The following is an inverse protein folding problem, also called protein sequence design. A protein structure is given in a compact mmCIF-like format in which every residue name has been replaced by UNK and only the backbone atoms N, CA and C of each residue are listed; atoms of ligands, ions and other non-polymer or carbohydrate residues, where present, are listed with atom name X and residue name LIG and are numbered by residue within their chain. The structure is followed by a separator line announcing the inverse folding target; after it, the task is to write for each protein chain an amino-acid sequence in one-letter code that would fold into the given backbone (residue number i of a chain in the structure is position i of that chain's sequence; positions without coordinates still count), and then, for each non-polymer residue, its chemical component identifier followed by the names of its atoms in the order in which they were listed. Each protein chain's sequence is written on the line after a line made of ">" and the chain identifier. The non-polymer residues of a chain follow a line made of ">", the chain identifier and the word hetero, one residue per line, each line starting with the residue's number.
data_IF_313071104153
#
_entry.id   IF_313071104153
#
_cell.length_a   1.000
_cell.length_b   1.000
_cell.length_c   1.000
_cell.angle_alpha   90.00
_cell.angle_beta   90.00
_cell.angle_gamma   90.00
#
_symmetry.space_group_name_H-M   'P 1'
#
loop_
_entity.id
_entity.type
_entity.pdbx_description
1 polymer ?
#
# COMPACT_ATOMS: atom_id res chain seq x y z
N UNK A 1 -32.11 -2.00 24.46
CA UNK A 1 -32.71 -3.17 25.56
C UNK A 1 -31.89 -3.29 26.77
N UNK A 2 -33.10 -3.23 27.70
CA UNK A 2 -32.66 -2.91 29.39
C UNK A 2 -32.74 -4.64 29.80
N UNK A 3 -31.98 -5.22 30.38
CA UNK A 3 -32.61 -6.12 30.87
C UNK A 3 -33.47 -6.49 32.45
N UNK A 4 -34.51 -6.02 32.61
CA UNK A 4 -34.82 -6.07 34.30
C UNK A 4 -35.21 -7.41 35.25
N UNK A 5 -35.09 -7.43 36.26
CA UNK A 5 -35.44 -8.85 36.85
C UNK A 5 -36.77 -8.54 37.18
N UNK A 6 -37.75 -9.64 37.15
CA UNK A 6 -38.76 -9.54 37.77
C UNK A 6 -38.84 -10.79 38.41
N UNK A 7 -39.69 -10.28 39.60
CA UNK A 7 -39.90 -11.52 40.62
C UNK A 7 -40.95 -12.05 40.91
N UNK A 8 -41.15 -13.41 40.69
CA UNK A 8 -42.23 -14.10 40.73
C UNK A 8 -42.60 -14.82 42.21
N UNK A 9 -44.07 -14.67 42.52
CA UNK A 9 -44.06 -15.17 44.01
C UNK A 9 -43.90 -16.88 43.89
N UNK A 10 -42.99 -17.38 43.28
CA UNK A 10 -42.74 -18.73 43.64
C UNK A 10 -41.25 -19.01 43.28
N UNK A 11 -40.36 -18.19 43.68
CA UNK A 11 -39.22 -18.24 43.43
C UNK A 11 -38.13 -19.30 42.12
N UNK A 12 -38.74 -19.21 41.08
CA UNK A 12 -38.25 -19.04 39.63
C UNK A 12 -38.13 -18.04 38.85
N UNK A 13 -36.50 -17.31 38.76
CA UNK A 13 -36.14 -16.08 38.03
C UNK A 13 -36.51 -16.49 36.53
N UNK A 14 -37.42 -15.67 35.94
CA UNK A 14 -37.20 -15.26 34.39
C UNK A 14 -36.81 -14.27 34.16
N UNK A 15 -36.13 -14.45 33.38
CA UNK A 15 -35.61 -13.18 32.93
C UNK A 15 -36.45 -12.78 30.99
N UNK A 16 -37.03 -11.83 31.11
CA UNK A 16 -38.13 -11.06 30.39
C UNK A 16 -37.35 -9.44 29.82
N UNK A 17 -37.33 -9.98 28.84
CA UNK A 17 -36.59 -8.79 27.59
C UNK A 17 -37.67 -7.45 27.16
N UNK A 18 -38.12 -6.74 27.38
CA UNK A 18 -38.86 -5.43 27.64
C UNK A 18 -38.36 -4.72 26.87
N UNK A 19 -39.19 -4.41 25.75
CA UNK A 19 -38.60 -2.94 24.78
C UNK A 19 -38.66 -1.59 25.65
N UNK A 20 -37.43 -0.87 25.55
CA UNK A 20 -37.11 0.32 25.82
C UNK A 20 -38.19 1.46 25.28
N UNK A 21 -38.98 2.03 25.97
CA UNK A 21 -39.71 3.55 25.61
C UNK A 21 -39.55 4.65 26.50
N UNK A 22 -38.46 4.95 26.04
CA UNK A 22 -37.49 6.16 26.29
C UNK A 22 -38.22 7.20 27.18
N UNK A 23 -39.09 6.80 28.62
CA UNK A 23 -38.87 7.56 29.55
C UNK A 23 -38.71 7.12 30.93
N UNK A 24 -37.68 8.54 32.05
CA UNK A 24 -36.71 8.48 32.89
C UNK A 24 -37.15 6.96 33.71
N UNK A 25 -36.26 6.43 34.74
CA UNK A 25 -36.81 5.42 35.56
C UNK A 25 -36.61 6.07 36.53
N UNK A 26 -37.04 5.90 37.94
CA UNK A 26 -37.44 6.56 38.88
C UNK A 26 -36.18 5.25 39.54
N UNK A 27 -35.06 6.18 40.39
CA UNK A 27 -34.04 5.00 40.95
C UNK A 27 -34.79 5.00 42.30
N UNK A 28 -35.31 3.35 42.54
CA UNK A 28 -35.51 2.93 43.84
C UNK A 28 -35.42 1.29 44.04
N UNK A 29 -34.08 0.86 44.49
CA UNK A 29 -33.44 -0.44 44.29
C UNK A 29 -32.68 -0.49 45.30
N UNK A 30 -34.09 -1.67 45.80
CA UNK A 30 -33.28 -1.96 47.28
C UNK A 30 -32.03 -2.97 46.84
N UNK A 31 -31.60 -2.89 48.07
CA UNK A 31 -30.34 -3.46 48.00
C UNK A 31 -30.19 -5.21 47.91
N UNK A 32 -29.37 -5.86 46.91
CA UNK A 32 -29.56 -7.39 47.24
C UNK A 32 -28.72 -7.76 48.48
N UNK A 33 -29.05 -9.06 49.04
CA UNK A 33 -28.06 -9.98 50.25
C UNK A 33 -26.74 -10.15 50.09
N UNK A 34 -26.13 -10.31 48.64
CA UNK A 34 -24.84 -10.42 48.25
C UNK A 34 -24.06 -9.39 47.73
N UNK A 35 -23.12 -8.63 48.47
CA UNK A 35 -22.62 -7.71 47.90
C UNK A 35 -21.50 -7.98 46.91
N UNK A 36 -20.69 -9.34 46.40
CA UNK A 36 -19.48 -9.73 45.70
C UNK A 36 -19.67 -9.96 44.64
N UNK A 37 -20.47 -10.22 43.67
CA UNK A 37 -20.86 -10.97 42.82
C UNK A 37 -21.52 -9.55 41.47
N UNK A 38 -21.71 -8.57 42.30
CA UNK A 38 -22.45 -7.45 40.70
C UNK A 38 -21.75 -6.54 39.84
N UNK A 39 -20.25 -6.15 40.72
CA UNK A 39 -19.40 -5.67 39.72
C UNK A 39 -18.84 -6.36 38.48
N UNK A 40 -18.68 -7.73 38.79
CA UNK A 40 -17.99 -8.28 37.72
C UNK A 40 -19.69 -8.89 36.32
N UNK A 41 -20.68 -8.67 36.86
CA UNK A 41 -21.83 -9.10 35.70
C UNK A 41 -21.96 -7.84 34.71
N UNK A 42 -21.79 -6.65 35.58
CA UNK A 42 -22.00 -5.04 35.06
C UNK A 42 -20.78 -5.17 33.75
N UNK A 43 -19.62 -4.96 34.38
CA UNK A 43 -18.47 -4.62 34.03
C UNK A 43 -18.26 -5.94 32.70
N UNK A 44 -18.83 -6.90 32.62
CA UNK A 44 -18.66 -8.14 31.15
C UNK A 44 -19.70 -7.80 30.63
N UNK A 45 -21.38 -7.32 30.87
CA UNK A 45 -22.13 -7.10 30.17
C UNK A 45 -22.10 -5.70 29.87
N UNK A 46 -21.46 -4.56 30.15
CA UNK A 46 -20.89 -3.44 29.32
C UNK A 46 -19.93 -3.70 28.37
N UNK A 47 -18.83 -4.44 28.76
CA UNK A 47 -17.66 -4.63 27.82
C UNK A 47 -17.87 -5.51 26.81
N UNK A 48 -18.79 -6.22 27.00
CA UNK A 48 -19.51 -6.88 25.84
C UNK A 48 -20.34 -6.43 24.63
N UNK A 49 -21.04 -5.15 25.78
CA UNK A 49 -22.05 -4.14 24.28
C UNK A 49 -20.93 -3.33 23.86
N UNK A 50 -19.96 -2.73 24.53
CA UNK A 50 -18.56 -1.39 24.40
C UNK A 50 -18.27 -2.25 23.03
N UNK A 51 -17.86 -3.78 22.92
CA UNK A 51 -17.32 -4.41 22.21
C UNK A 51 -18.21 -4.61 21.12
N UNK A 52 -19.50 -5.41 20.76
CA UNK A 52 -20.55 -5.29 20.14
C UNK A 52 -20.72 -3.86 19.25
N UNK A 53 -20.66 -2.77 19.92
CA UNK A 53 -21.02 -1.48 19.14
C UNK A 53 -20.04 -1.12 18.66
N UNK A 54 -18.46 -1.55 19.25
CA UNK A 54 -17.37 -0.70 18.31
C UNK A 54 -17.04 -1.71 17.20
N UNK A 55 -17.59 -3.41 17.07
CA UNK A 55 -17.28 -4.47 15.89
C UNK A 55 -18.22 -4.01 15.05
N UNK A 56 -19.49 -3.62 14.91
CA UNK A 56 -20.63 -3.20 14.47
C UNK A 56 -20.44 -1.97 13.57
N UNK A 57 -20.05 -0.77 14.08
CA UNK A 57 -19.20 0.51 13.76
C UNK A 57 -18.04 0.31 12.67
N UNK A 58 -16.89 -0.68 13.46
CA UNK A 58 -15.86 -1.06 12.61
C UNK A 58 -16.12 -1.73 11.50
N UNK A 59 -17.03 -2.82 11.24
CA UNK A 59 -17.45 -3.60 10.38
C UNK A 59 -18.06 -2.55 8.51
N UNK A 60 -18.93 -1.73 9.67
CA UNK A 60 -19.60 -0.60 8.79
C UNK A 60 -18.57 0.04 7.64
N UNK A 61 -17.65 0.84 8.45
CA UNK A 61 -16.95 1.79 8.15
C UNK A 61 -15.76 1.27 7.41
N UNK A 62 -15.37 -0.32 7.88
CA UNK A 62 -14.56 -0.79 7.61
C UNK A 62 -15.02 -1.01 5.74
N UNK A 63 -16.22 -1.42 5.31
CA UNK A 63 -16.70 -2.11 4.26
C UNK A 63 -17.02 -1.18 3.38
N UNK A 64 -17.14 0.31 3.65
CA UNK A 64 -16.96 1.95 3.02
C UNK A 64 -15.97 2.47 2.46
N UNK A 65 -14.52 1.89 3.59
CA UNK A 65 -13.79 2.59 3.00
C UNK A 65 -12.75 1.81 1.54
N UNK A 66 -13.30 0.01 2.09
CA UNK A 66 -12.84 -1.21 1.17
C UNK A 66 -13.58 -0.48 0.04
N UNK A 67 -15.00 -0.35 -0.13
CA UNK A 67 -15.53 -0.13 -1.24
C UNK A 67 -15.06 0.96 -2.61
N UNK A 68 -14.67 2.53 -1.81
CA UNK A 68 -13.75 3.58 -2.27
C UNK A 68 -12.55 3.65 -2.85
N UNK A 69 -11.77 2.56 -1.71
CA UNK A 69 -10.63 2.35 -2.26
C UNK A 69 -10.72 1.21 -3.66
N UNK A 70 -11.44 0.28 -3.44
CA UNK A 70 -11.20 -0.44 -5.07
C UNK A 70 -12.26 0.52 -6.00
N UNK A 71 -13.17 1.33 -5.76
CA UNK A 71 -13.54 2.57 -6.75
C UNK A 71 -12.38 3.29 -7.46
N UNK A 72 -11.60 3.88 -6.70
CA UNK A 72 -10.56 4.84 -7.12
C UNK A 72 -8.90 3.76 -7.33
N UNK A 73 -9.17 2.69 -7.05
CA UNK A 73 -8.36 1.70 -7.99
C UNK A 73 -8.40 1.19 -9.57
N UNK A 74 -10.37 0.94 -9.80
CA UNK A 74 -10.14 0.99 -10.82
C UNK A 74 -10.26 2.24 -11.89
N UNK A 75 -10.91 3.16 -11.49
CA UNK A 75 -10.62 4.74 -11.66
C UNK A 75 -9.57 4.47 -12.42
N UNK A 76 -8.46 4.19 -11.63
CA UNK A 76 -6.70 4.95 -12.07
C UNK A 76 -6.50 3.90 -13.09
N UNK A 77 -7.27 2.39 -12.56
CA UNK A 77 -5.92 1.09 -13.80
C UNK A 77 -7.45 1.25 -15.03
N UNK A 78 -8.29 2.54 -15.54
CA UNK A 78 -9.06 2.26 -16.74
C UNK A 78 -8.46 2.21 -17.81
N UNK A 79 -7.41 2.82 -18.01
CA UNK A 79 -6.59 2.57 -19.38
C UNK A 79 -5.85 1.84 -19.59
N UNK A 80 -4.74 0.96 -18.56
CA UNK A 80 -4.53 -0.21 -18.22
C UNK A 80 -5.45 -1.35 -18.67
N UNK A 81 -6.23 -1.31 -18.05
CA UNK A 81 -7.43 -2.28 -18.12
C UNK A 81 -8.09 -2.39 -19.95
N UNK A 82 -8.40 -1.36 -20.24
CA UNK A 82 -9.34 -1.31 -21.53
C UNK A 82 -8.08 -1.59 -22.71
N UNK A 83 -6.45 -1.39 -22.30
CA UNK A 83 -5.48 -1.62 -23.19
C UNK A 83 -5.29 -3.30 -23.37
N UNK A 84 -5.18 -3.84 -22.32
CA UNK A 84 -5.10 -5.31 -21.54
C UNK A 84 -6.16 -6.10 -21.77
N UNK A 85 -6.89 -5.87 -21.51
CA UNK A 85 -8.31 -7.03 -21.64
C UNK A 85 -8.67 -6.44 -22.76
N UNK A 86 -8.91 -5.63 -23.52
CA UNK A 86 -9.45 -5.08 -24.59
C UNK A 86 -8.69 -6.24 -26.18
N UNK A 87 -7.29 -6.16 -25.93
CA UNK A 87 -6.47 -7.02 -26.55
C UNK A 87 -6.62 -8.49 -26.10
N UNK A 88 -6.58 -8.84 -24.88
CA UNK A 88 -7.10 -10.19 -24.71
C UNK A 88 -8.44 -10.74 -25.15
N UNK A 89 -9.29 -10.26 -24.87
CA UNK A 89 -10.32 -10.29 -25.79
C UNK A 89 -10.67 -10.72 -27.04
N UNK A 90 -9.90 -9.72 -27.97
CA UNK A 90 -9.82 -9.90 -29.15
C UNK A 90 -9.03 -11.24 -29.48
N UNK A 91 -7.81 -11.48 -28.96
CA UNK A 91 -7.17 -12.78 -28.82
C UNK A 91 -7.68 -13.59 -28.75
N UNK A 92 -8.55 -13.96 -28.28
CA UNK A 92 -9.68 -15.44 -27.47
C UNK A 92 -11.36 -15.13 -28.85
N UNK A 93 -11.30 -14.59 -29.46
CA UNK A 93 -13.00 -14.27 -30.03
C UNK A 93 -12.56 -15.56 -31.41
N UNK A 94 -13.61 -16.80 -30.95
CA UNK A 94 -14.08 -17.44 -32.37
C UNK A 94 -12.69 -18.69 -31.56
N UNK A 95 -11.99 -18.38 -30.56
CA UNK A 95 -11.46 -19.80 -30.08
C UNK A 95 -11.97 -20.18 -28.74
N UNK A 96 -11.98 -21.85 -29.22
CA UNK A 96 -12.71 -22.62 -28.23
C UNK A 96 -11.70 -23.07 -26.82
N UNK A 97 -10.19 -23.30 -27.33
CA UNK A 97 -9.59 -23.74 -26.88
C UNK A 97 -7.70 -23.38 -27.06
N UNK A 98 -7.26 -23.30 -26.01
CA UNK A 98 -5.91 -22.75 -26.13
C UNK A 98 -4.68 -23.38 -27.17
N UNK A 99 -4.54 -23.07 -27.60
CA UNK A 99 -3.31 -23.70 -28.72
C UNK A 99 -2.36 -22.63 -28.98
N UNK A 100 -1.04 -22.97 -29.92
CA UNK A 100 0.21 -22.21 -29.96
C UNK A 100 -0.66 -21.28 -30.34
N UNK A 101 -1.14 -20.60 -30.89
CA UNK A 101 -1.76 -18.97 -31.53
C UNK A 101 -2.28 -18.69 -30.76
N UNK A 102 -3.00 -19.21 -29.68
CA UNK A 102 -3.60 -18.01 -28.39
C UNK A 102 -2.44 -18.06 -27.48
N UNK A 103 -1.15 -18.79 -27.24
CA UNK A 103 -0.62 -18.56 -26.65
C UNK A 103 0.74 -17.21 -27.23
N UNK A 104 0.67 -17.39 -28.63
CA UNK A 104 1.98 -16.23 -29.25
C UNK A 104 1.38 -14.92 -28.98
N UNK A 105 -0.39 -15.06 -29.36
CA UNK A 105 -1.15 -13.84 -29.56
C UNK A 105 -0.93 -13.24 -27.61
N UNK A 106 -1.17 -14.21 -26.61
CA UNK A 106 -1.20 -13.76 -25.14
C UNK A 106 0.67 -13.23 -24.79
N UNK A 107 1.57 -13.59 -25.84
CA UNK A 107 2.70 -13.42 -25.38
C UNK A 107 2.79 -12.08 -25.65
N UNK A 108 2.83 -11.55 -27.01
CA UNK A 108 2.74 -10.05 -27.72
C UNK A 108 1.51 -9.00 -27.02
N UNK A 109 0.66 -9.80 -26.41
CA UNK A 109 -0.35 -8.40 -25.73
C UNK A 109 0.35 -8.57 -24.20
N UNK A 110 1.15 -9.56 -23.62
CA UNK A 110 2.03 -9.25 -22.04
C UNK A 110 2.93 -7.90 -22.73
N UNK A 111 4.12 -8.22 -23.65
CA UNK A 111 5.06 -7.80 -24.17
C UNK A 111 4.37 -6.03 -24.34
N UNK A 112 3.66 -6.32 -25.13
CA UNK A 112 2.84 -4.58 -25.11
C UNK A 112 2.18 -3.99 -24.50
N UNK A 113 1.96 -4.61 -23.27
CA UNK A 113 1.34 -3.96 -21.75
C UNK A 113 2.27 -3.57 -21.02
N UNK A 114 3.51 -3.72 -21.64
CA UNK A 114 4.82 -3.37 -20.85
C UNK A 114 5.12 -4.02 -19.68
N UNK A 115 4.43 -5.67 -19.42
CA UNK A 115 4.87 -6.53 -18.41
C UNK A 115 6.45 -7.34 -18.46
N UNK A 116 7.08 -7.00 -19.50
CA UNK A 116 8.37 -6.87 -20.07
C UNK A 116 9.11 -8.44 -20.14
N UNK A 117 9.96 -8.50 -21.19
CA UNK A 117 10.31 -10.18 -22.15
C UNK A 117 10.60 -11.47 -21.36
N UNK A 118 11.26 -11.46 -19.95
CA UNK A 118 11.54 -12.54 -18.93
C UNK A 118 10.26 -12.56 -18.50
N UNK A 119 9.58 -11.70 -17.51
CA UNK A 119 8.09 -12.04 -17.24
C UNK A 119 7.25 -12.67 -17.96
N UNK A 120 7.08 -11.75 -19.44
CA UNK A 120 6.12 -12.88 -19.97
C UNK A 120 6.38 -14.26 -20.10
N UNK A 121 7.57 -14.32 -20.84
CA UNK A 121 7.91 -16.06 -21.54
C UNK A 121 8.22 -16.90 -19.48
N UNK A 122 8.25 -16.31 -18.63
CA UNK A 122 7.52 -17.47 -17.55
C UNK A 122 6.49 -17.90 -17.60
N UNK A 123 5.32 -16.32 -17.55
CA UNK A 123 4.15 -16.51 -17.33
C UNK A 123 3.33 -17.19 -18.65
N UNK A 124 4.03 -17.82 -19.86
CA UNK A 124 3.55 -18.23 -20.78
C UNK A 124 4.15 -19.64 -20.45
N UNK A 125 5.56 -19.76 -19.97
CA UNK A 125 5.83 -21.17 -19.26
C UNK A 125 4.48 -21.99 -18.51
N UNK A 126 4.09 -21.54 -17.27
CA UNK A 126 3.78 -21.38 -16.75
C UNK A 126 2.12 -22.25 -16.72
N UNK A 127 1.85 -21.26 -17.89
CA UNK A 127 0.46 -21.66 -18.74
C UNK A 127 0.76 -22.46 -19.12
N UNK A 128 1.65 -22.78 -20.43
CA UNK A 128 1.90 -24.23 -21.08
C UNK A 128 2.24 -25.55 -20.16
N UNK A 129 2.33 -25.16 -18.89
CA UNK A 129 2.68 -26.54 -18.12
C UNK A 129 1.67 -26.90 -17.34
N UNK A 130 0.88 -25.25 -17.33
CA UNK A 130 -0.78 -26.12 -16.48
C UNK A 130 -1.68 -26.68 -17.61
N UNK A 131 -2.12 -25.97 -18.92
CA UNK A 131 -2.99 -26.75 -20.11
C UNK A 131 -2.21 -28.09 -20.42
N UNK A 132 -0.92 -28.11 -20.78
CA UNK A 132 -0.53 -29.76 -20.56
C UNK A 132 -0.63 -30.78 -19.75
N UNK A 133 -1.04 -30.53 -18.06
CA UNK A 133 -1.31 -30.99 -16.98
C UNK A 133 -3.19 -31.14 -16.85
N UNK A 134 -3.69 -30.55 -17.24
CA UNK A 134 -5.06 -30.26 -17.17
C UNK A 134 -5.66 -30.82 -18.85
N UNK A 135 -4.75 -30.67 -19.74
CA UNK A 135 -5.54 -31.40 -20.86
C UNK A 135 -6.42 -30.78 -21.76
N UNK A 136 -7.21 -29.77 -21.30
CA UNK A 136 -8.13 -28.79 -21.91
C UNK A 136 -8.77 -27.78 -20.71
N UNK A 137 -7.80 -26.77 -21.25
CA UNK A 137 -8.60 -25.25 -20.79
C UNK A 137 -9.48 -24.51 -21.84
N UNK A 138 -10.38 -24.08 -21.70
CA UNK A 138 -11.04 -23.16 -22.15
C UNK A 138 -10.65 -21.90 -22.43
N UNK A 139 -10.81 -21.12 -23.37
CA UNK A 139 -10.75 -19.32 -23.65
C UNK A 139 -11.03 -18.58 -22.06
N UNK A 140 -12.07 -19.42 -21.55
CA UNK A 140 -12.70 -18.81 -20.24
C UNK A 140 -11.91 -19.01 -19.05
N UNK A 141 -11.41 -20.51 -18.98
CA UNK A 141 -10.77 -20.90 -18.20
C UNK A 141 -8.93 -20.52 -17.81
N UNK A 142 -8.60 -19.55 -19.33
CA UNK A 142 -7.52 -19.27 -19.23
C UNK A 142 -7.32 -17.83 -18.88
N UNK A 143 -8.30 -16.76 -18.55
CA UNK A 143 -8.29 -15.87 -17.85
C UNK A 143 -8.71 -15.83 -16.26
N UNK A 144 -8.63 -17.47 -15.82
CA UNK A 144 -8.63 -17.11 -14.61
C UNK A 144 -7.27 -18.43 -14.55
N UNK A 145 -6.74 -18.87 -15.47
CA UNK A 145 -5.51 -19.69 -14.94
C UNK A 145 -4.39 -17.99 -15.17
N UNK A 146 -4.35 -17.60 -16.12
CA UNK A 146 -3.50 -15.94 -15.91
C UNK A 146 -3.77 -15.10 -14.51
N UNK A 147 -4.75 -15.24 -14.22
CA UNK A 147 -5.00 -14.27 -13.17
C UNK A 147 -4.20 -14.95 -12.23
N UNK A 148 -4.24 -16.19 -11.83
CA UNK A 148 -3.56 -17.04 -10.68
C UNK A 148 -2.15 -17.09 -11.23
N UNK A 149 -1.56 -17.24 -12.30
CA UNK A 149 -0.29 -16.99 -12.45
C UNK A 149 0.49 -15.67 -12.46
N UNK A 150 -0.05 -14.70 -12.14
CA UNK A 150 0.13 -13.16 -12.27
C UNK A 150 0.29 -12.87 -10.51
N UNK A 151 -0.55 -13.29 -9.95
CA UNK A 151 -0.93 -13.81 -8.66
C UNK A 151 0.25 -14.08 -7.63
N UNK A 152 0.74 -15.00 -8.34
CA UNK A 152 1.35 -16.21 -7.88
C UNK A 152 3.02 -15.63 -8.28
N UNK A 153 3.29 -15.02 -9.55
CA UNK A 153 4.70 -13.96 -9.57
C UNK A 153 4.65 -13.19 -8.53
N UNK A 154 3.81 -12.19 -8.76
CA UNK A 154 3.72 -11.36 -7.43
C UNK A 154 3.95 -11.58 -5.88
N UNK A 155 3.33 -12.64 -5.69
CA UNK A 155 3.43 -13.22 -4.03
C UNK A 155 4.72 -13.72 -3.70
N UNK A 156 5.91 -14.49 -5.20
CA UNK A 156 6.83 -14.56 -5.09
C UNK A 156 8.27 -13.65 -4.95
N UNK A 157 7.28 -12.69 -5.59
CA UNK A 157 8.48 -10.72 -5.49
C UNK A 157 8.25 -10.64 -4.32
N UNK A 158 8.03 -11.47 -3.32
CA UNK A 158 7.72 -10.59 -1.30
C UNK A 158 6.81 -9.92 -1.00
N UNK A 159 5.95 -9.88 -1.93
CA UNK A 159 4.85 -8.44 -1.79
C UNK A 159 3.97 -9.52 -0.60
N UNK A 160 4.26 -8.91 0.37
CA UNK A 160 2.96 -9.42 1.41
C UNK A 160 1.51 -8.46 1.33
N UNK A 161 0.68 -9.23 1.59
CA UNK A 161 -0.42 -8.52 1.80
C UNK A 161 -0.44 -7.13 3.10
N UNK A 162 0.22 -6.44 2.87
CA UNK A 162 0.82 -5.64 4.18
C UNK A 162 -0.65 -4.75 4.30
N UNK A 163 -1.19 -4.70 5.59
CA UNK A 163 -2.08 -3.77 6.57
C UNK A 163 -1.73 -2.40 6.46
N UNK A 164 -2.24 -1.47 5.96
CA UNK A 164 -2.74 -0.34 5.98
C UNK A 164 -1.62 0.78 6.25
N UNK A 165 -0.61 1.23 5.95
CA UNK A 165 0.30 2.17 6.38
C UNK A 165 1.10 1.81 7.44
N UNK A 166 0.84 0.83 8.39
CA UNK A 166 1.77 -0.03 9.22
C UNK A 166 2.75 0.52 9.53
N UNK A 167 3.57 0.60 10.43
CA UNK A 167 4.82 0.69 10.39
C UNK A 167 5.47 -0.59 11.30
N UNK A 168 6.88 -1.21 10.80
CA UNK A 168 7.20 -3.04 11.38
C UNK A 168 7.38 -2.59 13.18
N UNK A 169 6.90 -3.64 13.64
CA UNK A 169 7.42 -3.76 15.22
C UNK A 169 8.38 -3.56 15.42
N UNK A 170 8.79 -2.75 16.75
CA UNK A 170 10.21 -2.67 17.15
C UNK A 170 10.83 -1.40 16.50
N UNK A 171 10.58 -1.00 15.29
CA UNK A 171 10.66 0.24 14.71
C UNK A 171 10.06 1.71 15.38
N UNK A 172 11.26 2.51 15.73
CA UNK A 172 10.90 3.67 16.17
C UNK A 172 11.66 4.74 16.76
N UNK A 173 12.27 5.52 15.37
CA UNK A 173 11.49 6.02 14.37
C UNK A 173 11.37 5.09 13.36
N UNK A 174 10.45 4.89 12.63
CA UNK A 174 10.50 4.06 11.12
C UNK A 174 11.08 4.55 10.11
N UNK A 175 12.67 4.25 9.93
CA UNK A 175 12.63 5.53 8.75
C UNK A 175 13.16 4.92 7.12
N UNK A 176 12.44 5.81 6.65
CA UNK A 176 11.85 5.46 4.85
C UNK A 176 12.95 6.40 4.41
N UNK A 177 13.94 5.84 3.51
CA UNK A 177 14.40 6.69 2.81
C UNK A 177 13.81 6.63 1.20
N UNK A 178 13.74 7.88 0.46
CA UNK A 178 12.99 7.28 -0.79
C UNK A 178 13.92 8.18 -1.83
N UNK A 179 13.62 7.27 -2.86
CA UNK A 179 14.83 6.68 -3.82
C UNK A 179 14.34 6.83 -5.12
N UNK A 180 14.97 7.97 -6.31
CA UNK A 180 14.20 7.28 -7.85
C UNK A 180 14.92 8.70 -8.60
N UNK A 181 14.35 8.49 -9.98
CA UNK A 181 15.42 9.76 -10.75
C UNK A 181 14.20 11.27 -10.79
N UNK A 182 14.27 12.13 -10.86
CA UNK A 182 13.49 13.19 -11.06
C UNK A 182 12.54 13.11 -11.94
N UNK A 183 11.25 13.79 -11.78
CA UNK A 183 10.02 13.89 -12.47
C UNK A 183 9.42 12.47 -12.08
N UNK A 184 9.82 11.55 -11.80
CA UNK A 184 8.51 10.15 -10.63
C UNK A 184 7.44 10.47 -9.90
N UNK A 185 7.98 11.27 -9.07
CA UNK A 185 6.82 11.79 -8.14
C UNK A 185 7.35 11.34 -6.51
N UNK A 186 8.45 11.16 -6.58
CA UNK A 186 9.50 11.26 -5.05
C UNK A 186 8.66 12.07 -4.22
N UNK A 187 9.12 13.56 -4.28
CA UNK A 187 8.50 14.16 -3.32
C UNK A 187 6.74 14.28 -2.88
N UNK A 188 6.24 14.45 -4.32
CA UNK A 188 4.29 13.78 -4.11
C UNK A 188 4.33 12.55 -3.76
N UNK A 189 4.91 11.46 -3.25
CA UNK A 189 4.88 10.18 -3.01
C UNK A 189 5.40 10.79 -1.41
N UNK A 190 6.23 11.48 -0.64
CA UNK A 190 6.45 11.23 0.86
C UNK A 190 5.20 12.17 1.22
N UNK A 191 5.14 13.36 0.19
CA UNK A 191 3.77 14.03 0.89
C UNK A 191 2.70 13.23 1.21
N UNK A 192 2.52 12.41 0.18
CA UNK A 192 1.28 11.40 0.27
C UNK A 192 1.12 10.37 1.39
N UNK A 193 2.29 10.00 1.56
CA UNK A 193 3.03 8.75 2.72
C UNK A 193 2.74 9.58 4.22
N UNK A 194 3.01 10.73 4.10
CA UNK A 194 3.12 11.70 5.00
C UNK A 194 1.95 11.98 6.07
N UNK A 195 0.86 12.02 4.65
CA UNK A 195 -0.75 12.02 5.33
C UNK A 195 -1.08 11.01 5.77
N UNK A 196 -1.23 10.24 5.07
CA UNK A 196 -1.31 8.78 5.80
C UNK A 196 -1.06 7.92 6.82
N UNK A 197 0.10 8.39 6.88
CA UNK A 197 1.10 7.96 8.40
C UNK A 197 0.26 9.07 9.76
N UNK A 198 0.62 9.98 9.05
CA UNK A 198 -0.68 11.11 10.20
C UNK A 198 -1.33 10.97 10.18
N UNK A 199 -2.88 10.33 9.26
CA UNK A 199 -4.32 10.12 9.63
C UNK A 199 -3.94 8.91 10.53
N UNK A 200 -3.25 8.04 9.93
CA UNK A 200 -3.11 6.68 11.09
C UNK A 200 -2.90 7.58 12.73
N UNK A 201 -2.56 8.27 13.12
CA UNK A 201 -2.13 8.74 14.29
C UNK A 201 -1.28 9.15 14.85
N UNK A 202 0.07 8.33 13.31
CA UNK A 202 1.88 8.57 14.18
C UNK A 202 1.93 10.10 13.59
N UNK A 203 3.60 10.31 14.63
CA UNK A 203 4.41 11.74 14.67
C UNK A 203 5.27 11.20 13.50
N UNK A 204 5.29 12.04 12.23
CA UNK A 204 6.01 12.16 10.97
C UNK A 204 6.82 13.57 10.65
N UNK A 205 8.41 12.81 11.11
CA UNK A 205 9.50 13.68 10.42
C UNK A 205 9.61 13.77 8.89
N UNK A 206 9.73 14.84 7.69
CA UNK A 206 10.38 15.29 6.78
C UNK A 206 11.76 15.23 6.59
N UNK A 207 12.51 15.20 6.22
CA UNK A 207 14.05 15.61 5.73
C UNK A 207 14.27 15.60 3.93
N UNK A 208 14.24 17.03 3.84
CA UNK A 208 14.76 17.80 2.34
C UNK A 208 16.34 17.73 2.29
N UNK A 209 16.82 16.48 1.73
CA UNK A 209 17.78 15.96 1.32
C UNK A 209 17.94 15.87 0.29
N UNK A 210 17.56 16.83 -0.79
CA UNK A 210 17.13 17.09 -2.59
C UNK A 210 17.72 18.39 -2.27
N UNK A 211 19.13 18.75 -1.75
CA UNK A 211 19.43 20.00 -0.95
C UNK A 211 20.10 20.80 -2.47
N UNK A 212 19.94 20.34 -3.57
CA UNK A 212 20.45 21.13 -4.87
C UNK A 212 19.91 21.31 -5.96
N UNK A 213 18.18 21.17 -5.51
CA UNK A 213 17.20 21.73 -6.36
C UNK A 213 16.15 22.44 -5.27
N UNK A 214 16.45 23.51 -5.13
CA UNK A 214 15.42 24.59 -4.73
C UNK A 214 13.95 24.44 -4.38
N UNK A 215 12.78 24.14 -5.76
CA UNK A 215 12.26 23.79 -6.27
C UNK A 215 11.80 22.50 -5.58
N UNK A 216 12.66 21.54 -5.33
CA UNK A 216 12.19 20.06 -4.54
C UNK A 216 12.15 20.56 -3.21
N UNK A 217 12.90 21.18 -2.43
CA UNK A 217 12.63 21.86 -0.94
C UNK A 217 11.80 22.70 -0.97
N UNK A 218 11.09 23.40 -1.65
CA UNK A 218 9.89 24.27 -1.43
C UNK A 218 8.85 23.05 -1.44
N UNK A 219 8.72 22.15 -2.43
CA UNK A 219 7.72 21.75 -2.70
C UNK A 219 7.80 20.63 -1.36
N UNK A 220 8.77 19.95 -0.56
CA UNK A 220 8.68 19.34 0.14
C UNK A 220 7.94 20.35 1.91
N UNK A 221 8.70 21.42 1.55
CA UNK A 221 7.80 22.48 2.62
C UNK A 221 6.37 22.65 2.43
N UNK A 222 6.05 22.47 1.17
CA UNK A 222 4.54 22.92 0.72
C UNK A 222 4.02 21.36 1.30
N UNK A 223 4.27 20.63 0.60
CA UNK A 223 3.66 19.42 1.46
C UNK A 223 3.61 19.38 3.29
N UNK A 224 4.82 19.47 3.62
CA UNK A 224 4.66 19.14 4.99
C UNK A 224 3.88 20.53 5.97
N UNK A 225 3.65 21.77 5.65
CA UNK A 225 2.50 22.71 5.47
C UNK A 225 1.38 22.12 5.16
N UNK A 226 1.26 21.56 4.04
CA UNK A 226 -0.50 21.26 3.92
C UNK A 226 -0.64 19.86 4.57
N UNK A 227 0.13 19.20 4.93
CA UNK A 227 -0.29 17.86 6.21
C UNK A 227 0.24 18.63 7.43
N UNK A 228 0.64 19.39 7.87
CA UNK A 228 1.11 20.00 9.03
C UNK A 228 1.83 19.20 9.53
N UNK A 229 3.19 18.54 9.37
CA UNK A 229 4.04 18.07 9.81
C UNK A 229 5.54 18.60 9.30
N UNK A 230 6.34 18.76 10.43
CA UNK A 230 7.81 19.34 10.35
C UNK A 230 8.81 18.63 9.68
N UNK A 231 9.13 19.73 8.16
CA UNK A 231 10.18 19.79 7.90
C UNK A 231 11.59 19.76 8.17
N UNK A 232 12.42 19.07 8.46
CA UNK A 232 13.49 19.56 8.72
C UNK A 232 14.38 19.91 7.02
N UNK A 233 15.38 21.13 7.12
CA UNK A 233 15.86 21.51 5.99
C UNK A 233 17.10 22.33 6.07
N UNK A 234 18.33 22.32 5.66
CA UNK A 234 19.32 23.38 5.88
C UNK A 234 19.08 24.67 3.84
N UNK A 235 20.26 24.68 3.98
CA UNK A 235 21.18 25.80 3.47
C UNK A 235 20.73 25.17 1.77
N UNK A 236 20.84 26.05 0.66
CA UNK A 236 20.99 25.18 -0.78
C UNK A 236 22.45 24.78 -0.61
N UNK A 237 22.48 23.64 -1.52
CA UNK A 237 24.19 22.87 -1.76
C UNK A 237 24.54 22.58 -0.69
N UNK A 238 23.79 22.37 0.91
CA UNK A 238 24.30 21.77 1.71
C UNK A 238 24.42 20.62 1.66
N UNK A 239 25.29 19.24 1.73
CA UNK A 239 25.69 18.23 2.23
C UNK A 239 23.84 17.26 2.98
N UNK A 240 23.69 16.42 1.77
CA UNK A 240 22.12 16.04 1.95
C UNK A 240 22.56 14.60 3.08
N UNK A 241 23.31 14.54 3.45
CA UNK A 241 23.56 13.62 4.18
C UNK A 241 23.52 14.22 6.08
N UNK A 242 23.80 15.58 6.35
CA UNK A 242 23.84 16.18 7.04
C UNK A 242 22.24 16.73 7.02
N UNK A 243 21.73 17.06 6.15
CA UNK A 243 19.97 17.18 6.15
C UNK A 243 19.58 15.64 6.94
N UNK A 244 19.41 14.65 6.39
CA UNK A 244 19.26 13.22 7.09
C UNK A 244 19.82 12.76 8.80
N UNK A 245 21.00 13.54 8.95
CA UNK A 245 21.39 13.43 10.29
C UNK A 245 20.09 14.18 11.15
N UNK A 246 19.96 15.52 10.84
CA UNK A 246 19.73 16.66 11.98
C UNK A 246 18.05 16.43 11.35
N UNK A 247 17.38 15.71 11.03
CA UNK A 247 15.89 15.04 10.51
C UNK A 247 15.94 13.70 11.63
N UNK A 248 17.05 13.01 11.69
CA UNK A 248 16.66 12.39 12.19
C UNK A 248 16.55 12.49 14.01
N UNK A 249 17.80 13.55 14.18
CA UNK A 249 18.17 13.74 15.70
C UNK A 249 17.38 14.66 15.90
N UNK A 250 16.60 15.34 15.13
CA UNK A 250 15.12 16.31 15.68
C UNK A 250 14.25 14.89 16.09
N UNK A 251 13.88 14.05 15.13
CA UNK A 251 12.90 13.22 15.02
C UNK A 251 12.84 12.35 16.24
N UNK A 252 14.09 11.88 16.79
CA UNK A 252 14.60 11.16 18.28
C UNK A 252 14.43 11.97 19.54
N UNK A 253 14.44 13.35 19.34
CA UNK A 253 14.29 14.12 20.16
C UNK A 253 12.54 14.71 20.96
N UNK A 254 11.99 14.08 19.71
CA UNK A 254 10.51 14.67 19.75
C UNK A 254 10.26 13.31 19.71
N UNK A 255 10.65 12.30 20.26
CA UNK A 255 9.61 10.73 19.86
C UNK A 255 8.81 10.42 19.05
N UNK A 256 9.34 10.87 17.58
CA UNK A 256 8.60 10.54 16.28
C UNK A 256 8.73 9.39 16.20
N UNK A 257 7.47 8.37 15.65
CA UNK A 257 7.12 7.35 14.88
C UNK A 257 7.67 7.10 13.40
N UNK A 258 7.63 8.30 12.50
CA UNK A 258 8.14 7.82 11.01
C UNK A 258 9.20 8.84 10.60
N UNK A 259 9.72 9.01 9.71
CA UNK A 259 10.89 10.06 9.15
C UNK A 259 11.02 9.14 7.76
N UNK A 260 10.59 10.46 6.57
CA UNK A 260 10.74 10.25 5.43
C UNK A 260 11.52 11.18 5.19
N UNK A 261 12.70 10.82 3.67
CA UNK A 261 13.99 11.79 3.52
C UNK A 261 13.92 11.74 2.07
N UNK A 262 13.49 12.81 1.51
CA UNK A 262 13.61 12.92 0.50
C UNK A 262 15.16 13.03 -0.18
N UNK A 263 15.51 12.56 -1.41
CA UNK A 263 16.93 12.39 -1.73
C UNK A 263 16.61 12.65 -3.46
N UNK A 264 17.98 13.31 -3.36
CA UNK A 264 18.05 13.82 -5.48
C UNK A 264 17.88 12.51 -6.03
N UNK A 265 17.53 12.41 -7.38
CA UNK A 265 17.46 12.05 -8.52
C UNK A 265 18.24 12.53 -9.36
N UNK A 266 19.20 12.64 -9.81
CA UNK A 266 20.13 13.23 -11.23
C UNK A 266 20.67 12.00 -11.37
N UNK A 267 20.25 10.83 -12.16
CA UNK A 267 20.64 9.60 -12.37
C UNK A 267 21.62 9.71 -13.68
N UNK A 268 21.53 10.69 -14.33
CA UNK A 268 22.91 11.17 -15.37
C UNK A 268 23.96 11.27 -15.07
N UNK A 269 24.18 12.16 -13.38
CA UNK A 269 25.70 11.31 -12.68
C UNK A 269 25.49 10.35 -12.08
N UNK A 270 25.70 9.25 -12.22
CA UNK A 270 25.14 7.83 -11.41
C UNK A 270 25.69 7.85 -10.49
N UNK A 271 27.55 8.04 -10.92
CA UNK A 271 28.54 8.01 -9.99
C UNK A 271 28.10 8.51 -8.15
N UNK A 272 27.93 9.93 -8.76
CA UNK A 272 28.10 10.87 -7.90
C UNK A 272 26.39 10.70 -7.01
N UNK A 273 25.10 10.39 -7.22
CA UNK A 273 24.31 10.36 -6.90
C UNK A 273 24.30 8.91 -6.16
N UNK A 274 25.23 7.73 -6.49
CA UNK A 274 25.11 6.46 -5.81
C UNK A 274 25.94 6.55 -4.42
N UNK A 275 26.93 7.05 -4.77
CA UNK A 275 27.82 7.48 -3.55
C UNK A 275 26.94 8.70 -2.86
N UNK A 276 26.58 9.85 -3.15
CA UNK A 276 25.30 10.46 -2.20
C UNK A 276 24.45 9.65 -1.11
N UNK A 277 24.04 8.80 -1.81
CA UNK A 277 22.90 7.83 -1.49
C UNK A 277 23.33 6.88 -0.34
N UNK A 278 24.47 6.32 -0.84
CA UNK A 278 25.67 5.74 0.04
C UNK A 278 26.14 6.49 1.45
N UNK A 279 26.26 7.40 1.21
CA UNK A 279 26.85 8.44 2.04
C UNK A 279 25.21 8.97 3.45
N UNK A 280 24.16 9.36 2.91
CA UNK A 280 23.25 9.58 3.41
C UNK A 280 22.87 8.02 4.46
N UNK A 281 22.77 6.83 4.00
CA UNK A 281 22.85 5.48 4.35
C UNK A 281 23.76 5.64 5.87
N UNK A 282 25.12 5.53 5.35
CA UNK A 282 26.07 5.83 6.28
C UNK A 282 25.78 6.74 7.49
N UNK A 283 25.26 7.86 7.06
CA UNK A 283 25.20 9.09 8.40
C UNK A 283 23.87 8.54 9.04
N UNK A 284 22.62 7.89 8.60
CA UNK A 284 21.43 7.41 9.39
C UNK A 284 21.94 6.28 10.23
N UNK A 285 22.94 5.29 10.13
CA UNK A 285 23.43 4.35 10.92
C UNK A 285 24.27 4.60 11.87
N UNK A 286 24.67 6.15 11.73
CA UNK A 286 25.16 6.44 13.21
C UNK A 286 24.08 6.51 14.32
N UNK A 287 23.18 7.40 13.84
CA UNK A 287 21.89 7.45 14.53
C UNK A 287 20.99 6.26 15.04
N UNK A 288 20.87 5.69 13.96
CA UNK A 288 20.01 4.62 14.28
C UNK A 288 20.46 3.42 13.27
N UNK A 289 21.32 2.19 13.89
CA UNK A 289 22.20 1.39 13.30
C UNK A 289 21.80 0.75 12.20
N UNK A 290 20.46 0.45 12.80
CA UNK A 290 20.00 -0.64 11.37
C UNK A 290 18.81 0.77 10.40
N UNK A 291 19.25 1.68 10.36
CA UNK A 291 18.28 3.06 9.53
C UNK A 291 19.20 2.69 8.08
N UNK A 292 18.64 3.35 7.02
CA UNK A 292 16.85 2.57 6.31
C UNK A 292 16.70 2.16 6.62
N UNK A 293 15.25 1.66 7.59
CA UNK A 293 14.29 0.56 7.69
C UNK A 293 13.94 0.26 6.95
N UNK A 294 13.54 1.09 5.59
CA UNK A 294 13.21 0.52 4.12
C UNK A 294 13.78 1.90 3.16
N UNK A 295 14.33 1.09 2.00
CA UNK A 295 14.93 2.22 0.71
C UNK A 295 13.61 1.74 -0.33
N UNK A 296 12.84 2.75 -0.34
CA UNK A 296 11.63 2.77 -0.95
C UNK A 296 11.72 3.52 -2.20
N UNK A 297 12.17 2.75 -3.27
CA UNK A 297 12.19 3.07 -5.03
C UNK A 297 11.16 3.78 -5.52
N UNK A 298 11.04 4.92 -6.07
CA UNK A 298 9.47 5.33 -6.43
C UNK A 298 10.11 5.31 -8.49
N UNK A 299 9.10 4.81 -8.62
CA UNK A 299 8.93 4.45 -10.36
C UNK A 299 7.75 5.18 -10.90
N UNK A 300 7.94 5.30 -12.00
CA UNK A 300 7.05 6.71 -13.25
C UNK A 300 6.22 5.32 -14.02
N UNK A 301 4.77 4.71 -13.66
CA UNK A 301 4.28 3.43 -14.23
C UNK A 301 4.26 4.16 -15.63
N UNK A 302 3.75 5.19 -16.21
CA UNK A 302 3.67 5.92 -17.47
C UNK A 302 5.16 5.24 -18.77
N UNK A 303 5.88 5.19 -18.02
CA UNK A 303 7.59 5.03 -18.74
C UNK A 303 8.02 3.93 -19.84
N UNK A 304 7.14 2.70 -18.80
CA UNK A 304 7.04 1.65 -19.44
C UNK A 304 8.83 0.95 -19.04
N UNK A 305 9.20 0.38 -20.28
CA UNK A 305 10.36 -0.28 -20.28
C UNK A 305 11.70 0.87 -19.36
N UNK A 306 11.71 1.86 -19.65
CA UNK A 306 12.47 2.87 -18.54
C UNK A 306 12.70 2.62 -17.19
N UNK A 307 11.45 2.36 -16.97
CA UNK A 307 11.16 1.79 -15.25
C UNK A 307 12.13 0.64 -14.66
N UNK A 308 12.38 -0.60 -16.24
CA UNK A 308 13.45 -1.34 -15.22
C UNK A 308 14.47 -1.57 -15.61
N UNK A 309 15.56 -0.35 -16.41
CA UNK A 309 16.57 0.20 -16.57
C UNK A 309 16.56 1.30 -15.25
N UNK A 310 15.99 1.75 -14.94
CA UNK A 310 16.23 2.81 -13.39
C UNK A 310 15.89 1.58 -12.27
N UNK A 311 14.86 0.70 -12.35
CA UNK A 311 14.92 -0.29 -11.11
C UNK A 311 16.57 -0.84 -10.63
N UNK A 312 16.61 -1.77 -12.19
CA UNK A 312 18.15 -2.17 -12.56
C UNK A 312 19.62 -1.13 -12.06
N UNK A 313 19.51 -0.11 -12.69
CA UNK A 313 20.90 0.95 -11.27
C UNK A 313 20.44 1.53 -10.22
N UNK A 314 18.82 1.42 -9.72
CA UNK A 314 19.19 1.57 -8.32
C UNK A 314 18.80 0.80 -7.65
N UNK A 315 18.74 -0.36 -7.69
CA UNK A 315 19.05 -1.80 -6.91
C UNK A 315 20.22 -2.10 -7.07
N UNK A 316 21.02 -1.84 -8.22
CA UNK A 316 22.51 -2.58 -7.77
C UNK A 316 23.58 -1.22 -7.21
N UNK A 317 22.73 -0.46 -6.70
CA UNK A 317 23.72 0.64 -5.90
C UNK A 317 23.31 1.07 -4.67
N UNK A 318 21.85 0.93 -4.04
CA UNK A 318 21.43 0.87 -2.77
C UNK A 318 20.31 -0.58 -3.20
N UNK A 319 20.24 -0.91 -1.43
CA UNK A 319 19.70 -1.85 -1.25
C UNK A 319 18.05 -1.63 -1.35
N UNK A 320 17.30 -1.43 -2.30
CA UNK A 320 16.30 -1.33 -2.22
C UNK A 320 15.09 -2.50 -1.82
N UNK A 321 14.08 -2.17 -0.87
CA UNK A 321 13.76 -3.00 0.18
C UNK A 321 12.16 -2.62 -0.56
N UNK A 322 11.51 -1.77 -1.39
CA UNK A 322 10.12 -1.68 -1.77
C UNK A 322 9.97 -0.83 -2.76
N UNK A 323 8.95 -1.08 -3.47
CA UNK A 323 8.52 -0.15 -4.53
C UNK A 323 7.08 1.02 -4.61
N UNK A 324 7.23 1.76 -5.04
CA UNK A 324 6.44 2.73 -5.10
C UNK A 324 5.98 3.14 -6.43
N UNK A 325 4.62 2.85 -7.31
CA UNK A 325 4.69 3.32 -8.79
C UNK A 325 3.67 3.99 -9.09
N UNK A 326 4.21 5.12 -9.80
CA UNK A 326 3.03 6.28 -9.88
C UNK A 326 2.49 6.63 -11.08
N UNK A 327 1.69 7.55 -11.21
CA UNK A 327 1.04 7.61 -12.68
C UNK A 327 0.66 6.66 -13.28
N UNK A 328 0.04 6.01 -12.47
CA UNK A 328 -1.07 4.57 -13.18
C UNK A 328 -2.73 5.16 -13.96
N UNK A 329 -3.22 5.86 -13.26
CA UNK A 329 -3.99 6.63 -14.09
C UNK A 329 -4.71 7.43 -15.39
N UNK A 330 -2.75 7.21 -15.79
CA UNK A 330 -2.48 8.14 -16.97
C UNK A 330 -1.75 6.82 -17.95
N UNK A 331 -1.62 6.22 -17.54
CA UNK A 331 -0.82 5.09 -18.51
C UNK A 331 -1.75 4.01 -18.47
N UNK A 332 -1.39 3.20 -20.32
CA UNK A 332 -1.98 2.35 -19.95
C UNK A 332 -0.66 0.37 -20.06
N UNK A 333 0.18 1.33 -19.72
CA UNK A 333 1.54 0.34 -19.21
C UNK A 333 1.36 -0.61 -17.82
N UNK A 334 0.07 -0.65 -17.14
CA UNK A 334 -0.01 -1.18 -15.92
C UNK A 334 1.08 -2.51 -15.60
N UNK A 335 1.39 -3.35 -16.56
CA UNK A 335 2.14 -4.51 -16.65
C UNK A 335 3.08 -4.03 -15.85
N UNK A 336 3.96 -2.79 -16.00
CA UNK A 336 5.33 -2.53 -15.48
C UNK A 336 5.39 -2.77 -14.27
N UNK A 337 4.28 -3.14 -13.43
CA UNK A 337 3.82 -3.52 -11.85
C UNK A 337 4.25 -4.84 -11.57
N UNK A 338 3.81 -5.57 -12.50
CA UNK A 338 4.30 -7.41 -12.72
C UNK A 338 5.47 -7.09 -12.78
N UNK A 339 6.19 -6.58 -14.11
CA UNK A 339 7.21 -6.98 -14.85
C UNK A 339 8.12 -6.74 -13.27
N UNK A 340 8.44 -5.49 -13.06
CA UNK A 340 9.39 -4.85 -12.38
C UNK A 340 9.58 -5.42 -10.95
N UNK A 341 8.18 -5.92 -10.89
CA UNK A 341 7.80 -6.91 -9.56
C UNK A 341 8.84 -7.89 -9.36
N UNK A 342 8.25 -8.95 -10.49
CA UNK A 342 8.74 -10.16 -10.46
C UNK A 342 10.95 -10.29 -11.19
N UNK A 343 10.52 -9.22 -12.48
CA UNK A 343 12.55 -9.05 -12.45
C UNK A 343 13.60 -9.18 -11.59
N UNK A 344 13.29 -7.89 -10.54
CA UNK A 344 13.84 -7.42 -9.06
C UNK A 344 13.75 -8.25 -7.97
N UNK A 345 12.41 -9.38 -8.12
CA UNK A 345 12.26 -9.57 -6.54
C UNK A 345 12.31 -8.56 -5.56
N UNK A 346 11.55 -7.38 -5.77
CA UNK A 346 11.39 -6.36 -4.92
C UNK A 346 10.11 -6.19 -5.11
N UNK A 347 9.12 -6.61 -3.40
CA UNK A 347 7.73 -5.85 -3.88
C UNK A 347 7.28 -4.31 -3.77
N UNK A 348 6.15 -4.54 -4.49
CA UNK A 348 5.48 -3.61 -4.46
C UNK A 348 4.71 -2.70 -3.53
N UNK A 349 4.85 -1.82 -2.93
CA UNK A 349 4.27 -1.61 -1.25
C UNK A 349 3.32 -0.58 -2.21
N UNK A 350 3.56 0.67 -2.49
CA UNK A 350 2.11 1.62 -3.19
C UNK A 350 2.21 1.67 -4.48
N UNK A 351 0.71 2.08 -4.73
CA UNK A 351 0.50 2.69 -6.16
C UNK A 351 0.01 3.63 -6.14
N UNK A 352 0.14 4.96 -7.16
CA UNK A 352 -0.23 5.80 -6.88
C UNK A 352 -1.26 6.22 -8.51
N UNK A 353 -2.33 6.38 -8.19
CA UNK A 353 -3.39 6.79 -9.21
C UNK A 353 -4.42 8.22 -9.35
N UNK A 354 -3.22 9.19 -9.24
CA UNK A 354 -3.70 10.40 -9.26
C UNK A 354 -3.03 11.21 -8.25
N UNK A 355 -3.27 12.47 -8.51
CA UNK A 355 -2.84 13.68 -8.21
C UNK A 355 -3.30 14.04 -6.65
N UNK A 356 -4.29 13.81 -5.91
CA UNK A 356 -5.07 13.99 -4.45
C UNK A 356 -4.18 12.84 -3.49
N UNK A 357 -4.16 13.15 -2.00
CA UNK A 357 -3.39 12.99 -1.28
C UNK A 357 -4.12 12.07 -0.62
N UNK A 358 -5.01 11.57 -1.08
CA UNK A 358 -5.45 9.92 -0.96
C UNK A 358 -5.28 9.08 -2.22
N UNK A 359 -4.97 9.70 -3.39
CA UNK A 359 -4.27 8.68 -4.38
C UNK A 359 -2.99 8.00 -4.64
N UNK A 360 -2.64 7.63 -2.94
CA UNK A 360 -1.28 6.80 -3.01
C UNK A 360 -2.06 5.63 -1.80
N UNK A 361 -2.20 4.49 -2.38
CA UNK A 361 -2.93 3.36 -2.15
C UNK A 361 -1.91 2.16 -1.75
N UNK A 362 -1.99 0.98 -0.87
CA UNK A 362 -1.18 0.18 -0.36
C UNK A 362 -1.43 -0.63 -1.48
N UNK A 363 -0.48 -1.28 -1.77
CA UNK A 363 -0.66 -2.67 -2.93
C UNK A 363 -1.26 -3.71 -2.38
N UNK A 364 -2.38 -3.81 -3.03
CA UNK A 364 -3.21 -5.03 -2.99
C UNK A 364 -2.79 -6.33 -4.08
N UNK A 365 -2.04 -7.02 -3.91
CA UNK A 365 -1.88 -7.90 -5.31
C UNK A 365 -2.85 -8.62 -6.06
N UNK A 366 -3.82 -9.16 -4.74
CA UNK A 366 -5.27 -9.45 -5.88
C UNK A 366 -6.05 -8.84 -5.92
N UNK A 367 -6.21 -7.16 -5.52
CA UNK A 367 -6.82 -6.44 -5.87
C UNK A 367 -6.93 -6.03 -7.10
N UNK A 368 -5.40 -5.34 -7.27
CA UNK A 368 -4.78 -5.10 -8.52
C UNK A 368 -4.92 -6.29 -9.81
N UNK A 369 -4.42 -7.14 -9.76
CA UNK A 369 -4.92 -8.44 -11.01
C UNK A 369 -6.50 -8.05 -10.98
N UNK A 370 -7.32 -8.38 -9.91
CA UNK A 370 -8.72 -8.55 -10.21
C UNK A 370 -9.17 -7.48 -11.27
N UNK A 371 -8.39 -6.31 -10.91
CA UNK A 371 -8.83 -5.08 -11.60
C UNK A 371 -8.53 -4.40 -13.08
N UNK A 372 -7.66 -5.71 -13.70
CA UNK A 372 -7.24 -5.90 -15.08
C UNK A 372 -8.28 -6.16 -15.42
N UNK A 373 -8.33 -7.75 -15.07
CA UNK A 373 -9.35 -8.55 -15.79
C UNK A 373 -11.05 -8.29 -15.53
N UNK A 374 -11.47 -7.90 -14.45
CA UNK A 374 -12.64 -7.12 -14.39
C UNK A 374 -13.58 -6.70 -16.04
N UNK A 375 -14.26 -7.58 -16.09
CA UNK A 375 -15.15 -6.95 -17.55
C UNK A 375 -16.05 -5.73 -16.74
N UNK A 376 -16.33 -4.89 -18.00
CA UNK A 376 -16.68 -3.74 -17.60
C UNK A 376 -18.48 -3.91 -17.60
N UNK A 377 -18.87 -3.73 -16.90
CA UNK A 377 -20.43 -3.50 -16.55
C UNK A 377 -20.97 -2.61 -16.82
#
# INVERSE_FOLDING_TARGET
>A
MVLANVYDSQCQERLEIVPYQGEEIPFAVQRPIWPDFYPFIIIFSLTLHFNNVSIINNMGFFSIFSREKKETLNQGLEKTKQSFFGKLSRALVGKSSVDDEVLDNLEEILVTSDVGVDTTLEIIQRIEQRVARDKYVTTTELNHVLRDEIVGLLTESGAQDEQEFAIPSGKKPYVVMVVGVNGVGKTTTIGKLAYQFKKAGLKVYLGAADTFRAAAVEQLCIWGERVGVPVIKQNMGSDPASVAFDTLASALANDADVVLIDTAGRLHNKKGLMDELSKIKRVMQKQIPDAPHEVLLVLDGSTGQNAFEQARQFTAATEVTGMAITKLDGSAKGGVVIGVSHQFKIPVRYIGLGEGMEDLQPFDRKEFVDSLFSEQV
#
